data_IF_114371258683
#
_entry.id   IF_114371258683
#
_cell.length_a   1.000
_cell.length_b   1.000
_cell.length_c   1.000
_cell.angle_alpha   90.00
_cell.angle_beta   90.00
_cell.angle_gamma   90.00
#
_symmetry.space_group_name_H-M   'P 1'
#
loop_
_entity.id
_entity.type
_entity.pdbx_description
1 polymer ?
#
# COMPACT_ATOMS: atom_id res chain seq x y z
N UNK A 1 6.50 6.31 -6.98
CA UNK A 1 7.40 5.42 -7.07
C UNK A 1 7.94 5.50 -5.89
N UNK A 2 8.24 4.73 -4.98
CA UNK A 2 9.63 4.65 -3.72
C UNK A 2 10.06 3.41 -3.50
N UNK A 3 11.19 3.48 -3.07
CA UNK A 3 12.41 2.34 -2.93
C UNK A 3 11.95 1.12 -2.36
N UNK A 4 12.71 0.14 -2.60
CA UNK A 4 12.31 -0.94 -1.67
C UNK A 4 12.49 -0.91 -0.23
N UNK A 5 11.40 -1.59 0.90
CA UNK A 5 11.77 -1.71 2.32
C UNK A 5 13.15 -2.65 2.82
N UNK A 6 13.59 -3.12 1.90
CA UNK A 6 14.68 -3.83 2.07
C UNK A 6 16.21 -3.37 2.41
N UNK A 7 16.20 -2.24 1.59
CA UNK A 7 17.35 -1.53 1.45
C UNK A 7 17.48 0.14 1.81
N UNK A 8 16.43 0.88 1.97
CA UNK A 8 15.95 1.88 2.21
C UNK A 8 15.21 2.79 3.00
N UNK A 9 14.81 2.01 4.06
CA UNK A 9 14.08 2.37 5.13
C UNK A 9 13.85 4.22 5.48
N UNK A 10 15.25 4.37 5.58
CA UNK A 10 15.01 6.00 5.77
C UNK A 10 14.90 6.96 4.81
N UNK A 11 14.78 6.66 3.34
CA UNK A 11 14.61 7.43 1.98
C UNK A 11 12.82 6.91 1.95
N UNK A 12 12.25 5.97 2.46
CA UNK A 12 11.11 5.69 2.65
C UNK A 12 10.80 6.65 4.02
N UNK A 13 10.86 6.72 4.89
CA UNK A 13 10.60 7.76 6.03
C UNK A 13 10.60 9.15 5.84
N UNK A 14 11.89 9.51 4.97
CA UNK A 14 11.75 10.80 4.69
C UNK A 14 10.58 10.94 3.06
N UNK A 15 10.48 10.06 2.36
CA UNK A 15 9.01 10.39 1.22
C UNK A 15 8.14 10.61 1.46
N UNK A 16 7.53 9.35 2.57
CA UNK A 16 6.45 9.63 3.78
C UNK A 16 6.15 10.56 4.41
N UNK A 17 7.11 10.97 4.52
CA UNK A 17 7.13 12.60 5.68
C UNK A 17 6.44 13.77 4.74
N UNK A 18 7.69 13.74 3.53
CA UNK A 18 7.54 15.33 2.47
C UNK A 18 5.56 14.89 2.12
N UNK A 19 5.23 13.46 1.96
CA UNK A 19 3.50 12.75 0.99
C UNK A 19 3.10 13.99 2.00
N UNK A 20 3.31 13.56 3.70
CA UNK A 20 1.75 13.92 4.65
C UNK A 20 2.15 15.66 4.54
N UNK A 21 2.84 16.20 4.33
CA UNK A 21 3.24 17.72 3.94
C UNK A 21 2.34 18.45 2.87
N UNK A 22 2.51 17.61 2.10
CA UNK A 22 2.13 18.32 0.48
C UNK A 22 0.66 17.74 0.22
N UNK A 23 0.03 16.18 0.59
CA UNK A 23 -1.49 15.84 0.66
C UNK A 23 -1.76 15.87 1.80
N UNK A 24 -2.80 16.71 2.00
CA UNK A 24 -3.75 16.31 2.93
C UNK A 24 -4.76 15.21 2.92
N UNK A 25 -5.11 14.71 1.82
CA UNK A 25 -5.79 13.36 2.16
C UNK A 25 -4.93 12.38 2.68
N UNK A 26 -5.27 11.20 2.43
CA UNK A 26 -4.62 9.70 2.81
C UNK A 26 -3.06 9.13 2.26
N UNK A 27 -2.57 9.23 2.97
CA UNK A 27 -1.03 8.09 2.47
C UNK A 27 -0.82 7.42 2.80
N UNK A 28 -0.56 6.19 2.07
CA UNK A 28 -0.14 4.97 2.46
C UNK A 28 1.23 4.29 1.78
N UNK A 29 1.78 3.51 1.90
CA UNK A 29 2.80 2.67 0.97
C UNK A 29 2.33 1.82 1.00
N UNK A 30 2.61 0.96 -0.34
CA UNK A 30 2.38 -0.56 -0.78
C UNK A 30 3.75 -1.12 -1.48
N UNK A 31 3.39 -2.24 -1.59
CA UNK A 31 4.63 -2.76 -2.35
C UNK A 31 3.98 -4.32 -3.10
N UNK A 32 5.22 -4.53 -3.98
CA UNK A 32 4.78 -5.45 -4.93
C UNK A 32 6.13 -6.04 -5.44
N UNK A 33 6.32 -7.51 -5.29
CA UNK A 33 6.96 -8.32 -6.07
C UNK A 33 7.59 -8.20 -7.89
N UNK A 34 8.90 -7.73 -7.55
CA UNK A 34 9.18 -7.75 -9.05
C UNK A 34 10.56 -8.25 -9.31
N UNK A 35 11.07 -9.68 -9.34
CA UNK A 35 11.93 -10.52 -9.29
C UNK A 35 13.20 -9.32 -9.66
N UNK A 36 13.19 -8.44 -10.92
CA UNK A 36 14.13 -8.29 -11.72
C UNK A 36 14.50 -6.16 -10.95
N UNK A 37 13.75 -6.08 -9.87
CA UNK A 37 14.13 -4.98 -9.45
C UNK A 37 15.12 -5.68 -8.21
N UNK A 38 15.79 -4.59 -8.00
CA UNK A 38 16.66 -4.78 -6.59
C UNK A 38 16.21 -5.14 -5.29
N UNK A 39 16.55 -6.20 -4.36
CA UNK A 39 15.58 -7.34 -4.05
C UNK A 39 14.80 -7.77 -3.82
N UNK A 40 14.21 -7.38 -5.31
CA UNK A 40 12.84 -8.56 -6.04
C UNK A 40 11.49 -7.49 -5.30
N UNK A 41 11.40 -6.87 -5.02
CA UNK A 41 10.80 -5.71 -4.41
C UNK A 41 10.65 -4.06 -4.64
N UNK A 42 9.41 -3.67 -5.24
CA UNK A 42 9.36 -1.99 -5.15
C UNK A 42 8.16 -1.70 -4.47
N UNK A 43 8.46 -0.81 -3.69
CA UNK A 43 7.08 0.50 -3.30
C UNK A 43 6.62 1.15 -3.86
N UNK A 44 5.09 1.67 -3.51
CA UNK A 44 4.59 2.86 -3.89
C UNK A 44 3.97 3.05 -3.10
N UNK A 45 4.11 4.20 -2.90
CA UNK A 45 3.62 5.68 -2.54
C UNK A 45 2.32 6.38 -3.10
N UNK A 46 0.99 5.85 -2.12
CA UNK A 46 -0.17 6.16 -2.45
C UNK A 46 -0.61 7.82 -1.79
N UNK A 47 -0.70 8.61 -2.32
CA UNK A 47 -1.31 9.95 -2.21
C UNK A 47 -2.79 10.69 -2.12
N UNK A 48 -3.88 10.65 -1.50
CA UNK A 48 -4.71 11.73 -1.93
C UNK A 48 -5.05 13.40 -1.70
N UNK A 49 -5.57 14.41 -2.66
CA UNK A 49 -5.63 14.98 -2.59
C UNK A 49 -6.48 15.63 -0.82
N UNK A 50 -6.64 16.63 -0.59
CA UNK A 50 -7.94 17.37 0.50
C UNK A 50 -9.22 16.62 -0.22
N UNK A 51 -10.42 17.05 -0.03
CA UNK A 51 -11.45 16.23 0.16
C UNK A 51 -12.21 15.04 0.78
N UNK A 52 -12.79 14.71 0.23
CA UNK A 52 -13.70 13.44 0.42
C UNK A 52 -12.08 12.08 1.05
N UNK A 53 -12.04 11.38 2.29
CA UNK A 53 -11.25 10.49 2.73
C UNK A 53 -10.95 9.83 1.42
N UNK A 54 -10.33 8.82 1.10
CA UNK A 54 -9.79 7.88 -0.12
C UNK A 54 -9.55 6.51 0.25
N UNK A 55 -9.77 5.60 0.68
CA UNK A 55 -9.60 4.38 1.20
C UNK A 55 -8.68 3.52 -0.08
N UNK A 56 -6.75 3.31 0.59
CA UNK A 56 -5.87 2.67 -0.46
C UNK A 56 -6.48 1.56 -0.10
N UNK A 57 -6.98 0.51 0.63
CA UNK A 57 -6.61 -0.81 1.06
C UNK A 57 -7.96 -1.15 0.40
N UNK A 58 -8.67 -0.61 -0.16
CA UNK A 58 -10.18 -1.58 -0.56
C UNK A 58 -10.57 -0.55 -1.94
N UNK A 59 -10.39 -1.21 -2.94
CA UNK A 59 -10.76 -0.63 -3.83
C UNK A 59 -11.86 -0.61 -4.50
N UNK A 60 -12.22 0.54 -4.41
CA UNK A 60 -13.42 1.04 -5.06
C UNK A 60 -14.55 0.62 -6.13
N UNK A 61 -13.60 0.53 -7.11
CA UNK A 61 -14.23 -0.32 -8.31
C UNK A 61 -13.31 -1.42 -8.70
N UNK A 62 -13.57 -3.00 -7.91
CA UNK A 62 -12.88 -3.91 -7.83
C UNK A 62 -12.82 -4.54 -9.16
N UNK A 63 -11.53 -4.73 -10.50
CA UNK A 63 -11.73 -5.23 -10.93
C UNK A 63 -12.35 -6.43 -11.86
N UNK A 64 -12.75 -7.59 -10.79
CA UNK A 64 -13.83 -8.39 -10.86
C UNK A 64 -15.14 -8.20 -11.36
N UNK A 65 -15.40 -7.23 -10.31
CA UNK A 65 -16.58 -6.38 -11.04
C UNK A 65 -17.31 -5.71 -11.86
N UNK A 66 -16.30 -5.20 -12.79
CA UNK A 66 -16.20 -4.47 -13.78
C UNK A 66 -16.48 -5.20 -15.24
N UNK A 67 -17.34 -4.20 -15.81
CA UNK A 67 -18.19 -4.78 -17.07
C UNK A 67 -16.96 -5.71 -17.88
N UNK A 68 -17.26 -6.61 -18.53
CA UNK A 68 -15.66 -7.39 -18.87
C UNK A 68 -14.75 -7.75 -17.82
N UNK A 69 -15.37 -8.21 -16.73
CA UNK A 69 -14.58 -8.86 -15.50
C UNK A 69 -13.91 -10.31 -15.96
N UNK A 70 -14.42 -11.01 -16.87
CA UNK A 70 -13.88 -12.18 -17.15
C UNK A 70 -12.59 -12.06 -18.34
N UNK A 71 -13.22 -11.09 -19.21
CA UNK A 71 -11.71 -10.28 -20.02
C UNK A 71 -10.25 -9.76 -18.98
N UNK A 72 -10.64 -8.69 -18.34
CA UNK A 72 -9.86 -8.38 -17.25
C UNK A 72 -9.07 -9.80 -16.47
N UNK A 73 -9.65 -10.43 -15.89
CA UNK A 73 -9.31 -11.90 -15.63
C UNK A 73 -8.41 -12.87 -16.21
N UNK A 74 -8.53 -12.55 -17.67
CA UNK A 74 -7.68 -13.28 -18.73
C UNK A 74 -6.35 -12.72 -19.38
N UNK A 75 -6.43 -11.29 -18.79
CA UNK A 75 -5.35 -10.63 -19.58
C UNK A 75 -4.41 -9.94 -18.32
N UNK A 76 -4.97 -9.78 -17.37
CA UNK A 76 -4.00 -9.26 -16.24
C UNK A 76 -3.38 -10.74 -15.34
N UNK A 77 -2.35 -10.63 -15.08
CA UNK A 77 -1.31 -11.65 -15.20
C UNK A 77 -0.16 -11.71 -13.54
N UNK A 78 -0.69 -10.72 -12.77
CA UNK A 78 -0.54 -9.99 -11.50
C UNK A 78 -1.41 -9.21 -10.32
N UNK A 79 -2.02 -8.05 -11.09
CA UNK A 79 -3.33 -7.80 -9.98
C UNK A 79 -3.89 -8.66 -10.29
N UNK A 80 -5.11 -7.94 -8.78
CA UNK A 80 -6.15 -8.85 -8.51
C UNK A 80 -6.70 -7.98 -7.27
N UNK A 81 -8.38 -8.09 -7.33
CA UNK A 81 -8.44 -7.16 -5.57
C UNK A 81 -7.51 -7.80 -4.63
N UNK A 82 -7.69 -8.89 -4.38
CA UNK A 82 -6.56 -9.66 -3.31
C UNK A 82 -5.31 -9.25 -3.38
N UNK A 83 -4.60 -9.38 -4.51
CA UNK A 83 -3.17 -8.79 -4.75
C UNK A 83 -3.50 -7.20 -4.10
N UNK A 84 -4.39 -6.33 -4.63
CA UNK A 84 -4.74 -5.10 -3.67
C UNK A 84 -4.18 -4.62 -2.50
N UNK A 85 -5.17 -5.23 -1.50
CA UNK A 85 -5.52 -5.27 -0.77
C UNK A 85 -3.94 -6.15 0.51
N UNK A 86 -3.54 -6.94 0.32
CA UNK A 86 -2.08 -7.93 0.24
C UNK A 86 -0.86 -7.13 0.13
N UNK A 87 -0.67 -6.12 -1.30
CA UNK A 87 0.31 -4.86 -1.18
C UNK A 87 0.23 -4.01 0.08
N UNK A 88 -0.66 -3.56 0.75
CA UNK A 88 -0.65 -2.12 2.10
C UNK A 88 -0.01 -4.21 3.47
N UNK A 89 0.19 -5.11 2.80
CA UNK A 89 0.53 -5.66 4.48
C UNK A 89 1.89 -5.54 4.57
N UNK A 90 2.15 -5.00 5.44
CA UNK A 90 3.70 -4.53 5.74
C UNK A 90 4.47 -5.69 6.34
N UNK A 91 5.51 -6.16 6.57
CA UNK A 91 6.62 -6.53 7.33
C UNK A 91 6.60 -6.05 8.57
N UNK A 92 6.79 -6.95 10.02
CA UNK A 92 7.07 -6.20 11.19
C UNK A 92 7.92 -5.29 11.10
N UNK A 93 9.15 -5.46 10.84
CA UNK A 93 10.49 -4.43 10.93
C UNK A 93 10.24 -3.30 10.54
N UNK A 94 9.77 -3.60 8.95
CA UNK A 94 9.35 -2.11 8.32
C UNK A 94 8.51 -0.96 8.98
N UNK A 95 7.56 -1.38 9.85
CA UNK A 95 6.51 -0.88 10.82
C UNK A 95 7.36 -0.04 11.76
N UNK A 96 8.54 -0.76 12.40
CA UNK A 96 8.98 -0.31 13.73
C UNK A 96 10.35 0.61 12.90
N UNK A 97 10.59 0.40 11.98
CA UNK A 97 11.72 1.43 11.24
C UNK A 97 11.55 2.50 10.98
N UNK A 98 10.43 2.51 10.17
CA UNK A 98 9.24 3.86 9.53
C UNK A 98 8.36 4.31 10.70
N UNK A 99 8.58 4.82 11.33
CA UNK A 99 7.75 5.84 12.10
C UNK A 99 6.42 6.56 11.46
N UNK A 100 6.88 6.57 10.59
CA UNK A 100 5.50 7.19 9.46
C UNK A 100 4.18 6.25 8.89
N UNK A 101 5.07 4.77 8.78
CA UNK A 101 4.12 4.03 8.87
C UNK A 101 3.25 3.77 10.03
N UNK A 102 3.29 4.18 11.51
CA UNK A 102 3.13 3.60 12.83
C UNK A 102 1.58 3.74 13.14
N UNK A 103 0.97 4.57 11.98
CA UNK A 103 -0.48 5.04 12.35
C UNK A 103 -1.37 5.00 11.25
N UNK A 104 -1.82 3.60 10.90
CA UNK A 104 -2.78 3.27 10.08
C UNK A 104 -3.47 2.18 10.53
N UNK A 105 -3.58 1.82 12.15
CA UNK A 105 -4.70 0.54 12.64
C UNK A 105 -6.07 1.33 12.52
N UNK A 106 -6.81 1.21 11.79
CA UNK A 106 -7.95 1.57 12.36
C UNK A 106 -8.42 1.02 13.61
N UNK A 107 -9.36 1.62 14.61
CA UNK A 107 -9.92 1.33 15.64
C UNK A 107 -10.51 -0.36 15.49
N UNK A 108 -9.85 -1.03 15.66
CA UNK A 108 -10.24 -2.12 15.77
C UNK A 108 -9.92 -2.84 17.14
N UNK A 109 -11.43 -3.53 17.74
CA UNK A 109 -11.50 -4.18 18.65
C UNK A 109 -10.95 -4.99 19.03
N UNK A 110 -10.09 -5.18 20.33
CA UNK A 110 -9.24 -5.99 21.03
C UNK A 110 -9.40 -7.21 21.32
N UNK A 111 -9.56 -8.32 20.34
CA UNK A 111 -9.59 -9.54 20.15
C UNK A 111 -8.94 -10.28 21.07
N UNK A 112 -9.03 -10.38 22.38
CA UNK A 112 -8.19 -11.11 23.28
C UNK A 112 -8.70 -12.08 22.66
N UNK A 113 -7.14 -13.33 22.64
CA UNK A 113 -7.30 -14.62 22.37
C UNK A 113 -6.63 -15.12 23.47
N UNK A 114 -7.29 -15.19 24.59
CA UNK A 114 -6.17 -16.18 25.38
C UNK A 114 -5.67 -17.54 25.01
#
# INVERSE_FOLDING_TARGET
>A
MAESMWLHTHLIQDMISVCREIFKGSVHYAWASVPTYPSGVIGFLLCSKEGSPVDFLNPVNPIEKLDGGAKHKRELRFYNSEIHSAAFALPTFLKREVAALRESSPPGNEICVS
#
